data_IF_841265511783
#
_entry.id   IF_841265511783
#
_cell.length_a   1.000
_cell.length_b   1.000
_cell.length_c   1.000
_cell.angle_alpha   90.00
_cell.angle_beta   90.00
_cell.angle_gamma   90.00
#
_symmetry.space_group_name_H-M   'P 1'
#
loop_
_entity.id
_entity.type
_entity.pdbx_description
1 polymer ?
#
# COMPACT_ATOMS: atom_id res chain seq x y z
N UNK A 1 -15.61 57.96 -3.94
CA UNK A 1 -15.15 57.17 -4.44
C UNK A 1 -14.86 55.59 -4.26
N UNK A 2 -15.02 54.42 -4.06
CA UNK A 2 -15.20 53.58 -3.88
C UNK A 2 -14.84 52.53 -5.17
N UNK A 3 -13.37 52.13 -5.05
CA UNK A 3 -12.74 51.25 -6.34
C UNK A 3 -12.86 50.02 -6.18
N UNK A 4 -13.90 49.35 -6.62
CA UNK A 4 -14.11 47.62 -6.93
C UNK A 4 -13.19 46.72 -7.45
N UNK A 5 -12.57 46.16 -6.93
CA UNK A 5 -11.75 45.05 -7.43
C UNK A 5 -12.65 44.14 -7.92
N UNK A 6 -11.31 44.19 -9.58
CA UNK A 6 -12.48 42.65 -10.38
C UNK A 6 -12.35 41.40 -9.91
N UNK A 7 -13.95 41.02 -10.53
CA UNK A 7 -14.33 39.40 -10.48
C UNK A 7 -13.70 38.85 -10.99
N UNK A 8 -12.51 38.64 -12.04
CA UNK A 8 -12.11 38.12 -12.87
C UNK A 8 -10.63 36.68 -12.21
N UNK A 9 -10.27 36.86 -10.25
CA UNK A 9 -9.23 36.01 -9.85
C UNK A 9 -10.21 34.92 -9.39
N UNK A 10 -11.60 34.85 -8.79
CA UNK A 10 -12.32 34.26 -8.29
C UNK A 10 -13.10 32.95 -9.38
N UNK A 11 -13.00 33.51 -10.95
CA UNK A 11 -13.71 32.76 -11.66
C UNK A 11 -12.53 31.10 -11.99
N UNK A 12 -11.13 31.99 -12.26
CA UNK A 12 -9.94 30.98 -12.62
C UNK A 12 -9.48 29.82 -11.58
N UNK A 13 -9.99 29.97 -10.20
CA UNK A 13 -9.81 28.68 -9.16
C UNK A 13 -11.21 28.10 -9.31
N UNK A 14 -12.54 28.43 -9.32
CA UNK A 14 -13.78 27.95 -9.78
C UNK A 14 -13.68 26.85 -10.97
N UNK A 15 -12.85 26.72 -11.90
CA UNK A 15 -12.16 26.68 -13.50
C UNK A 15 -11.91 25.39 -13.29
N UNK A 16 -10.37 25.79 -12.53
CA UNK A 16 -9.17 24.38 -12.22
C UNK A 16 -9.91 23.32 -11.86
N UNK A 17 -10.77 23.39 -10.65
CA UNK A 17 -11.32 22.34 -9.78
C UNK A 17 -12.10 21.44 -10.71
N UNK A 18 -12.72 21.70 -11.59
CA UNK A 18 -13.87 21.25 -12.46
C UNK A 18 -13.17 20.03 -13.03
N UNK A 19 -12.01 20.00 -13.42
CA UNK A 19 -11.18 18.99 -13.99
C UNK A 19 -10.39 18.24 -13.42
N UNK A 20 -10.50 18.65 -12.02
CA UNK A 20 -9.53 18.09 -11.30
C UNK A 20 -9.88 16.54 -10.58
N UNK A 21 -8.91 15.51 -10.42
CA UNK A 21 -9.36 14.02 -10.12
C UNK A 21 -9.90 14.04 -8.74
N UNK A 22 -9.63 15.21 -7.80
CA UNK A 22 -10.01 15.80 -6.38
C UNK A 22 -11.85 15.69 -5.84
N UNK A 23 -11.84 14.57 -5.12
CA UNK A 23 -12.98 14.69 -4.88
C UNK A 23 -13.60 15.85 -3.86
N UNK A 24 -14.68 16.57 -3.62
CA UNK A 24 -15.34 17.48 -2.65
C UNK A 24 -16.52 17.30 -2.28
N UNK A 25 -16.66 17.12 -0.78
CA UNK A 25 -18.01 16.61 -0.35
C UNK A 25 -17.86 17.90 0.76
N UNK A 26 -19.73 18.59 0.79
CA UNK A 26 -20.08 19.74 1.19
C UNK A 26 -21.54 18.74 1.95
N UNK A 27 -21.15 17.55 2.34
CA UNK A 27 -22.68 17.24 2.91
C UNK A 27 -22.27 15.74 3.50
N UNK A 28 -22.21 15.72 4.94
CA UNK A 28 -22.04 14.52 5.52
C UNK A 28 -22.61 13.58 5.33
N UNK A 29 -24.21 12.99 4.97
CA UNK A 29 -24.52 11.98 4.18
C UNK A 29 -23.64 11.22 3.16
N UNK A 30 -23.40 12.30 2.07
CA UNK A 30 -22.59 12.27 0.60
C UNK A 30 -21.33 11.52 1.25
N UNK A 31 -20.88 11.83 2.47
CA UNK A 31 -19.41 11.59 2.71
C UNK A 31 -19.28 9.97 3.32
N UNK A 32 -20.32 10.29 4.33
CA UNK A 32 -20.43 9.07 4.92
C UNK A 32 -20.96 7.99 4.19
N UNK A 33 -21.55 7.99 3.29
CA UNK A 33 -22.35 7.19 1.76
C UNK A 33 -20.96 6.42 0.99
N UNK A 34 -20.06 7.61 0.81
CA UNK A 34 -18.87 7.25 -0.08
C UNK A 34 -18.09 6.87 0.66
N UNK A 35 -17.71 6.74 2.06
CA UNK A 35 -16.86 6.16 2.85
C UNK A 35 -16.85 4.98 3.49
N UNK A 36 -18.15 4.85 3.91
CA UNK A 36 -18.79 3.14 4.03
C UNK A 36 -18.67 2.20 2.69
N UNK A 37 -18.98 2.50 1.01
CA UNK A 37 -18.59 2.22 0.31
C UNK A 37 -16.96 1.86 0.24
N UNK A 38 -15.91 3.19 0.15
CA UNK A 38 -14.72 2.65 0.06
C UNK A 38 -13.96 1.29 1.31
N UNK A 39 -14.49 0.87 2.54
CA UNK A 39 -14.42 0.16 3.29
C UNK A 39 -14.24 -1.39 2.86
N UNK A 40 -15.68 -1.42 1.61
CA UNK A 40 -15.42 -2.96 0.50
C UNK A 40 -14.19 -2.56 -0.36
N UNK A 41 -13.38 -1.90 -0.55
CA UNK A 41 -12.80 -1.47 -1.43
C UNK A 41 -11.20 -1.71 -0.67
N UNK A 42 -10.25 -2.24 -1.37
CA UNK A 42 -8.65 -1.89 -0.93
C UNK A 42 -8.24 -0.75 -1.80
N UNK A 43 -8.85 0.37 -1.89
CA UNK A 43 -8.13 1.08 -2.51
C UNK A 43 -7.84 2.36 -1.83
N UNK A 44 -6.50 2.59 -1.84
CA UNK A 44 -5.99 3.92 -0.66
C UNK A 44 -6.72 5.22 -1.05
N UNK A 45 -7.07 5.85 0.21
CA UNK A 45 -7.75 7.32 0.38
C UNK A 45 -6.89 8.36 0.52
N UNK A 46 -6.59 9.31 -0.28
CA UNK A 46 -6.07 10.14 1.07
C UNK A 46 -6.90 11.80 1.47
N UNK A 47 -7.35 11.94 2.24
CA UNK A 47 -8.95 12.83 2.60
C UNK A 47 -6.96 14.28 3.11
N UNK A 48 -7.49 15.03 2.67
CA UNK A 48 -7.01 16.69 2.44
C UNK A 48 -7.95 17.55 3.23
N UNK A 49 -8.27 17.63 4.72
CA UNK A 49 -8.16 18.92 5.42
C UNK A 49 -8.04 20.23 5.44
N UNK A 50 -8.84 21.01 4.60
CA UNK A 50 -7.82 22.41 4.56
C UNK A 50 -9.22 23.40 4.78
N UNK A 51 -8.86 24.27 4.82
CA UNK A 51 -10.13 25.91 5.18
C UNK A 51 -9.46 26.83 4.05
N UNK A 52 -10.61 27.16 3.84
CA UNK A 52 -11.25 28.76 2.75
C UNK A 52 -9.65 29.60 3.05
N UNK A 53 -9.71 30.21 4.37
CA UNK A 53 -8.79 31.58 5.12
C UNK A 53 -7.40 30.66 5.64
N UNK A 54 -7.21 29.62 4.95
CA UNK A 54 -5.72 29.17 5.50
C UNK A 54 -3.90 29.80 4.56
N UNK A 55 -3.67 29.89 4.41
CA UNK A 55 -2.34 30.33 3.77
C UNK A 55 -1.71 29.22 3.52
N UNK A 56 -1.51 28.10 4.07
CA UNK A 56 -0.11 26.92 4.23
C UNK A 56 -1.11 25.98 2.70
N UNK A 57 -2.53 25.73 3.33
CA UNK A 57 -3.17 25.12 2.43
C UNK A 57 -3.42 25.53 1.31
N UNK A 58 -3.53 26.97 0.81
CA UNK A 58 -3.36 27.51 -0.53
C UNK A 58 -2.01 27.09 -1.60
N UNK A 59 -1.25 26.92 -0.55
CA UNK A 59 0.27 26.78 -1.02
C UNK A 59 0.39 24.68 -1.28
N UNK A 60 -0.35 24.16 -0.32
CA UNK A 60 -0.45 23.31 -0.81
C UNK A 60 -1.34 22.42 -2.02
N UNK A 61 -2.47 23.40 -2.11
CA UNK A 61 -3.48 23.05 -3.57
C UNK A 61 -2.93 22.24 -4.67
N UNK A 62 -2.26 23.17 -5.38
CA UNK A 62 -1.65 22.93 -6.63
C UNK A 62 -1.02 21.52 -6.16
N UNK A 63 0.02 21.40 -5.55
CA UNK A 63 0.57 20.41 -5.07
C UNK A 63 -0.75 18.99 -4.48
N UNK A 64 -1.55 18.98 -4.18
CA UNK A 64 -2.39 18.19 -4.33
C UNK A 64 -2.86 17.32 -5.40
N UNK A 65 -3.72 18.60 -6.39
CA UNK A 65 -3.99 18.21 -7.88
C UNK A 65 -3.01 17.57 -8.92
N UNK A 66 -1.51 17.81 -8.41
CA UNK A 66 -0.64 17.50 -9.26
C UNK A 66 -0.54 15.73 -8.34
N UNK A 67 -0.53 15.59 -7.44
CA UNK A 67 -0.97 13.98 -6.93
C UNK A 67 -1.92 13.49 -7.09
N UNK A 68 -2.91 14.57 -7.04
CA UNK A 68 -4.36 13.13 -7.62
C UNK A 68 -3.54 13.02 -9.29
N UNK A 69 -3.23 13.63 -9.64
CA UNK A 69 -3.09 13.47 -11.47
C UNK A 69 -1.73 12.46 -11.53
N UNK A 70 -0.64 12.16 -10.83
CA UNK A 70 0.09 11.58 -10.78
C UNK A 70 -0.18 10.19 -10.60
N UNK A 71 -0.91 10.22 -9.29
CA UNK A 71 -1.51 8.83 -8.73
C UNK A 71 -2.77 8.21 -9.19
N UNK A 72 -3.72 7.83 -9.85
CA UNK A 72 -4.82 7.62 -10.71
C UNK A 72 -5.26 6.57 -10.17
N UNK A 73 -4.61 5.56 -9.09
CA UNK A 73 -4.79 4.52 -8.21
C UNK A 73 -5.01 4.69 -7.01
N UNK A 74 -5.28 5.91 -6.40
CA UNK A 74 -5.24 6.35 -4.91
C UNK A 74 -6.92 7.48 -5.53
N UNK A 75 -7.14 7.88 -4.13
CA UNK A 75 -8.69 8.43 -4.35
C UNK A 75 -8.07 9.46 -3.69
N UNK A 76 -7.99 11.26 -4.00
CA UNK A 76 -7.93 12.00 -3.28
C UNK A 76 -8.77 12.82 -3.32
N UNK A 77 -9.59 12.85 -1.89
CA UNK A 77 -10.25 13.75 -1.07
C UNK A 77 -10.43 15.18 -0.52
N UNK A 78 -11.02 16.60 -0.88
CA UNK A 78 -10.66 17.41 -0.13
C UNK A 78 -12.10 17.77 0.58
N UNK A 79 -11.97 18.11 1.71
CA UNK A 79 -12.90 18.37 3.05
C UNK A 79 -12.37 19.83 3.22
N UNK A 80 -13.56 20.98 3.34
CA UNK A 80 -13.38 22.34 4.02
C UNK A 80 -14.19 21.98 5.81
N UNK A 81 -13.23 22.32 6.21
CA UNK A 81 -13.71 21.67 7.82
C UNK A 81 -14.48 22.79 8.22
N UNK A 82 -14.60 24.15 7.44
CA UNK A 82 -15.64 24.68 8.02
C UNK A 82 -17.36 24.38 7.55
N UNK A 83 -17.20 23.58 6.45
CA UNK A 83 -18.31 23.23 5.96
C UNK A 83 -18.89 21.36 6.19
N UNK A 84 -17.46 20.50 6.44
CA UNK A 84 -17.62 19.49 7.56
C UNK A 84 -16.86 19.51 8.81
N UNK A 85 -17.40 19.98 9.50
CA UNK A 85 -17.13 19.99 11.33
C UNK A 85 -17.13 18.60 11.35
N UNK A 86 -18.37 18.11 12.00
CA UNK A 86 -18.34 16.75 11.95
C UNK A 86 -17.77 15.49 11.72
N UNK A 87 -17.52 15.72 10.38
CA UNK A 87 -16.30 14.84 9.70
C UNK A 87 -14.77 15.11 10.37
N UNK A 88 -14.45 16.39 10.55
CA UNK A 88 -13.03 16.69 10.57
C UNK A 88 -12.87 16.40 11.91
N UNK A 89 -13.93 16.38 12.65
CA UNK A 89 -14.14 15.67 14.71
C UNK A 89 -14.44 15.03 14.78
N UNK A 90 -14.55 13.54 13.82
CA UNK A 90 -14.39 12.33 14.02
C UNK A 90 -12.72 11.79 13.42
N UNK A 91 -12.45 12.40 12.56
CA UNK A 91 -10.66 12.18 12.04
C UNK A 91 -9.73 12.96 13.44
N UNK A 92 -10.42 13.68 14.23
CA UNK A 92 -9.51 14.32 15.56
C UNK A 92 -8.74 15.61 14.57
N UNK A 93 -9.18 16.13 13.71
CA UNK A 93 -8.30 17.25 12.86
C UNK A 93 -8.21 18.83 13.74
N UNK A 94 -7.17 18.96 14.27
CA UNK A 94 -7.06 19.91 14.94
C UNK A 94 -6.32 21.29 14.18
N UNK A 95 -5.43 21.09 13.11
CA UNK A 95 -4.47 21.77 12.27
C UNK A 95 -4.95 21.67 11.08
N UNK A 96 -4.55 22.64 10.48
CA UNK A 96 -5.16 23.16 8.50
C UNK A 96 -3.37 22.97 8.16
N UNK A 97 -2.95 22.32 7.03
CA UNK A 97 -3.71 21.44 6.30
C UNK A 97 -3.59 20.10 7.39
N UNK A 98 -4.28 19.33 6.99
CA UNK A 98 -4.33 17.82 7.54
C UNK A 98 -4.23 17.15 6.78
N UNK A 99 -3.85 15.97 6.29
CA UNK A 99 -3.54 14.69 5.79
C UNK A 99 -3.85 13.01 6.13
N UNK A 100 -4.74 12.94 6.11
CA UNK A 100 -5.30 11.37 6.18
C UNK A 100 -5.11 10.17 5.30
N UNK A 101 -4.53 9.15 5.64
CA UNK A 101 -4.42 8.24 4.92
C UNK A 101 -5.37 6.95 5.64
N UNK A 102 -6.55 6.65 4.21
CA UNK A 102 -7.58 5.41 5.15
C UNK A 102 -7.31 4.48 4.05
N UNK A 103 -7.32 2.92 4.25
CA UNK A 103 -7.55 1.82 3.52
C UNK A 103 -8.92 1.16 4.14
N UNK A 104 -9.52 0.11 3.75
CA UNK A 104 -10.66 -0.55 4.26
C UNK A 104 -11.59 0.34 5.61
N UNK A 105 -11.56 1.84 5.84
CA UNK A 105 -11.66 2.25 6.87
C UNK A 105 -10.89 2.56 8.10
N UNK A 106 -9.90 1.72 7.86
CA UNK A 106 -8.43 2.20 8.81
C UNK A 106 -7.82 3.53 8.13
N UNK A 107 -7.47 4.12 9.16
CA UNK A 107 -6.77 5.45 9.25
C UNK A 107 -5.32 4.66 9.48
N UNK A 108 -4.46 4.41 8.28
CA UNK A 108 -3.34 3.99 8.13
C UNK A 108 -2.16 5.04 9.05
N UNK A 109 -2.36 6.64 8.44
CA UNK A 109 -1.42 7.41 8.48
C UNK A 109 -2.25 9.13 8.39
N UNK A 110 -1.14 9.50 8.95
CA UNK A 110 -1.43 11.36 9.34
C UNK A 110 -0.29 11.78 9.26
N UNK A 111 -0.46 13.28 8.44
CA UNK A 111 0.57 14.67 8.73
C UNK A 111 -0.38 15.60 9.08
N UNK A 112 0.33 16.09 9.74
CA UNK A 112 -0.23 17.60 9.86
C UNK A 112 1.19 18.29 9.27
N UNK A 113 0.57 20.09 8.85
CA UNK A 113 1.00 21.04 8.32
C UNK A 113 1.65 20.73 6.97
N UNK A 114 1.72 21.91 6.36
CA UNK A 114 2.14 21.87 4.37
C UNK A 114 3.52 21.04 4.14
N UNK A 115 3.52 19.55 4.42
CA UNK A 115 4.95 18.72 4.02
C UNK A 115 4.40 18.11 3.05
N UNK A 116 5.05 18.64 1.59
CA UNK A 116 4.93 18.17 0.27
C UNK A 116 5.76 16.73 0.48
N UNK A 117 6.84 16.69 0.81
CA UNK A 117 7.86 15.73 0.22
C UNK A 117 7.02 14.45 1.25
N UNK A 118 6.93 15.13 2.54
CA UNK A 118 6.63 13.47 3.51
C UNK A 118 5.03 13.22 3.18
N UNK A 119 4.11 14.17 2.70
CA UNK A 119 2.87 13.50 1.94
C UNK A 119 3.09 12.09 0.63
N UNK A 120 4.34 13.00 -0.24
CA UNK A 120 4.61 12.05 -1.58
C UNK A 120 5.16 11.09 -0.99
N UNK A 121 6.46 11.04 0.05
CA UNK A 121 7.22 9.42 0.72
C UNK A 121 5.92 8.56 1.00
N UNK A 122 4.58 9.23 2.02
CA UNK A 122 3.63 8.24 2.53
C UNK A 122 2.78 7.75 1.66
N UNK A 123 2.68 8.57 0.31
CA UNK A 123 1.47 8.37 -0.79
C UNK A 123 1.94 7.22 -1.58
N UNK A 124 3.70 7.32 -1.80
CA UNK A 124 4.39 6.18 -2.47
C UNK A 124 4.53 4.80 -1.71
N UNK A 125 4.94 5.13 -0.30
CA UNK A 125 5.31 4.17 0.17
C UNK A 125 3.78 3.31 0.56
N UNK A 126 2.79 3.79 0.50
CA UNK A 126 0.79 2.89 1.05
C UNK A 126 0.62 2.34 -0.56
N UNK A 127 1.24 3.12 -1.79
CA UNK A 127 0.91 2.49 -2.62
C UNK A 127 1.93 1.57 -3.02
N UNK A 128 2.89 1.66 -2.57
CA UNK A 128 3.55 0.47 -2.88
C UNK A 128 3.59 -0.62 -1.97
N UNK A 129 3.28 -0.32 -0.55
CA UNK A 129 2.85 -1.91 0.15
C UNK A 129 1.00 -2.02 -0.43
N UNK A 130 0.58 -1.42 -1.17
CA UNK A 130 -0.90 -1.80 -1.64
C UNK A 130 -0.42 -2.43 -3.36
N UNK A 131 0.04 -2.26 -4.00
CA UNK A 131 0.47 -3.02 -5.10
C UNK A 131 1.55 -4.04 -4.80
N UNK A 132 2.71 -3.91 -3.73
CA UNK A 132 4.02 -4.81 -3.52
C UNK A 132 3.13 -6.03 -2.59
N UNK A 133 2.34 -6.01 -2.00
CA UNK A 133 1.23 -7.00 -1.17
C UNK A 133 0.79 -7.48 -2.17
N UNK A 134 0.01 -7.29 -3.44
CA UNK A 134 -0.71 -7.82 -4.35
C UNK A 134 0.22 -8.87 -5.28
N UNK A 135 2.21 -9.09 -5.55
CA UNK A 135 2.65 -9.54 -6.12
C UNK A 135 3.19 -10.61 -4.94
N UNK A 136 2.70 -10.49 -3.71
CA UNK A 136 3.09 -11.32 -2.83
C UNK A 136 1.78 -12.38 -2.18
N UNK A 137 1.46 -13.61 -2.98
CA UNK A 137 0.32 -14.13 -2.24
C UNK A 137 0.28 -14.72 -0.71
N UNK A 138 -0.49 -14.77 -0.02
CA UNK A 138 -0.98 -14.52 1.45
C UNK A 138 -1.66 -15.76 1.52
N UNK A 139 -1.54 -16.81 2.17
CA UNK A 139 -2.91 -17.87 2.98
C UNK A 139 -3.24 -17.55 4.40
N UNK A 140 -4.75 -17.55 4.72
CA UNK A 140 -4.84 -17.83 6.14
C UNK A 140 -6.05 -18.79 6.83
N UNK A 141 -5.45 -19.96 5.56
CA UNK A 141 -6.09 -21.63 5.67
C UNK A 141 -5.33 -22.34 5.53
N UNK A 142 -5.25 -23.26 6.13
CA UNK A 142 -4.20 -24.86 5.99
C UNK A 142 -4.58 -25.52 4.56
N UNK A 143 -5.96 -25.72 4.56
CA UNK A 143 -6.47 -26.20 3.37
C UNK A 143 -5.99 -25.20 2.22
N UNK A 144 -6.37 -23.95 1.74
CA UNK A 144 -5.94 -23.33 0.67
C UNK A 144 -4.37 -23.29 0.30
N UNK A 145 -3.82 -23.47 1.16
CA UNK A 145 -2.02 -23.40 1.19
C UNK A 145 -2.00 -25.03 0.90
N UNK A 146 -2.45 -26.30 1.52
CA UNK A 146 -2.49 -27.17 0.24
C UNK A 146 -2.58 -27.78 -0.82
N UNK A 147 -3.85 -26.89 -1.15
CA UNK A 147 -4.69 -27.16 -2.38
C UNK A 147 -3.33 -26.35 -3.56
N UNK A 148 -2.89 -25.18 -3.07
CA UNK A 148 -1.74 -24.09 -4.02
C UNK A 148 -0.50 -25.30 -4.35
N UNK A 149 -0.35 -25.18 -2.81
CA UNK A 149 0.88 -26.38 -2.97
C UNK A 149 1.03 -28.05 -3.54
N UNK A 150 -0.02 -27.83 -3.65
CA UNK A 150 -0.21 -29.66 -4.61
C UNK A 150 -0.34 -29.05 -6.17
N UNK A 151 -0.81 -28.16 -6.16
CA UNK A 151 -1.02 -27.80 -7.47
C UNK A 151 0.11 -27.23 -8.14
N UNK A 152 1.36 -26.66 -7.57
CA UNK A 152 2.15 -26.57 -7.98
C UNK A 152 3.29 -27.27 -8.39
N UNK A 153 2.91 -28.68 -8.17
CA UNK A 153 3.97 -30.14 -8.54
C UNK A 153 3.91 -30.39 -10.07
N UNK A 154 2.62 -29.80 -10.53
CA UNK A 154 2.53 -29.78 -11.95
C UNK A 154 2.90 -28.46 -12.68
N UNK A 155 3.68 -27.30 -11.97
CA UNK A 155 3.92 -25.98 -12.38
C UNK A 155 5.79 -26.64 -12.22
N UNK A 156 6.89 -26.11 -13.27
CA UNK A 156 7.91 -26.16 -12.84
C UNK A 156 8.25 -24.34 -12.31
N UNK A 157 7.41 -23.84 -12.03
CA UNK A 157 7.45 -22.82 -11.61
C UNK A 157 8.69 -22.48 -10.33
N UNK A 158 9.26 -22.05 -9.99
CA UNK A 158 10.23 -21.82 -8.73
C UNK A 158 8.95 -20.18 -7.41
N UNK A 159 8.89 -21.29 -6.04
CA UNK A 159 8.22 -21.17 -5.24
C UNK A 159 9.24 -20.13 -4.08
N UNK A 160 9.43 -19.14 -3.39
CA UNK A 160 9.59 -18.56 -2.43
C UNK A 160 9.03 -17.96 -0.89
N UNK A 161 8.98 -19.05 -0.30
CA UNK A 161 8.02 -18.66 0.55
C UNK A 161 8.39 -18.36 1.91
N UNK A 162 8.41 -16.84 2.56
CA UNK A 162 8.49 -16.12 3.43
C UNK A 162 7.66 -16.19 4.31
N UNK A 163 8.51 -17.09 5.65
CA UNK A 163 7.98 -17.92 6.60
C UNK A 163 8.18 -16.16 7.86
N UNK A 164 6.62 -15.61 8.40
CA UNK A 164 7.11 -14.09 8.92
C UNK A 164 6.18 -14.22 10.39
N UNK A 165 6.51 -13.19 10.90
CA UNK A 165 5.56 -13.16 12.06
C UNK A 165 5.57 -11.65 12.38
N UNK A 166 4.53 -11.42 12.83
CA UNK A 166 3.97 -9.73 13.02
C UNK A 166 4.63 -8.93 14.17
N UNK A 167 5.14 -9.40 14.96
CA UNK A 167 6.05 -9.07 15.72
C UNK A 167 7.69 -9.28 15.70
N UNK A 168 8.19 -9.20 14.38
CA UNK A 168 9.27 -9.37 14.18
C UNK A 168 10.08 -8.56 13.84
N UNK A 169 10.85 -7.49 14.22
CA UNK A 169 11.72 -6.54 13.81
C UNK A 169 12.46 -7.34 12.59
N UNK A 170 13.50 -7.96 12.55
CA UNK A 170 14.21 -8.31 11.27
C UNK A 170 13.06 -8.39 10.19
N UNK A 171 11.95 -9.35 10.56
CA UNK A 171 10.85 -9.69 8.99
C UNK A 171 10.04 -8.24 8.91
N UNK A 172 9.99 -7.10 9.24
CA UNK A 172 9.85 -5.86 9.22
C UNK A 172 10.94 -4.96 7.90
N UNK A 173 11.83 -5.75 8.68
CA UNK A 173 13.14 -4.80 7.55
C UNK A 173 13.05 -5.60 6.07
N UNK A 174 12.89 -7.06 5.95
CA UNK A 174 13.00 -7.84 4.98
C UNK A 174 11.73 -7.55 4.60
N UNK A 175 10.77 -7.39 4.74
CA UNK A 175 9.81 -7.34 3.60
C UNK A 175 9.40 -5.92 2.55
N UNK A 176 9.80 -5.19 2.83
CA UNK A 176 10.25 -4.43 1.23
C UNK A 176 11.19 -4.51 0.55
N UNK A 177 12.31 -5.53 0.62
CA UNK A 177 12.96 -6.12 -0.24
C UNK A 177 12.41 -7.55 -0.89
N UNK A 178 11.95 -8.26 -0.29
CA UNK A 178 11.07 -9.81 -0.52
C UNK A 178 10.24 -9.26 -1.51
N UNK A 179 9.33 -8.20 -1.47
CA UNK A 179 8.19 -7.06 -2.50
C UNK A 179 9.09 -7.07 -3.44
N UNK A 180 10.38 -6.51 -2.97
CA UNK A 180 10.97 -5.58 -4.40
C UNK A 180 11.51 -6.88 -5.18
N UNK A 181 12.01 -8.05 -4.78
CA UNK A 181 12.33 -9.39 -5.77
C UNK A 181 10.46 -9.56 -6.39
N UNK A 182 9.60 -9.88 -5.83
CA UNK A 182 8.24 -10.03 -6.21
C UNK A 182 8.02 -9.33 -7.43
N UNK A 183 8.71 -8.14 -7.16
CA UNK A 183 8.53 -6.98 -8.05
C UNK A 183 9.62 -7.47 -9.07
N UNK A 184 10.79 -7.34 -9.15
CA UNK A 184 11.65 -8.02 -10.41
C UNK A 184 11.45 -9.16 -10.70
N UNK A 185 11.80 -10.71 -10.06
CA UNK A 185 11.01 -11.52 -10.71
C UNK A 185 9.66 -12.38 -10.84
N UNK A 186 9.23 -12.04 -11.72
CA UNK A 186 7.94 -12.43 -12.12
C UNK A 186 7.62 -13.55 -12.79
N UNK A 187 9.01 -14.02 -13.03
CA UNK A 187 8.67 -16.18 -13.00
C UNK A 187 8.62 -17.02 -11.93
N UNK A 188 8.78 -16.05 -10.65
CA UNK A 188 8.99 -17.12 -9.47
C UNK A 188 7.46 -16.35 -8.92
N UNK A 189 7.08 -17.78 -7.99
CA UNK A 189 6.39 -17.09 -7.45
C UNK A 189 6.64 -16.97 -5.85
N UNK A 190 5.88 -16.15 -5.16
CA UNK A 190 6.31 -15.32 -4.30
C UNK A 190 5.25 -15.14 -3.10
N UNK A 191 5.23 -16.14 -1.68
CA UNK A 191 4.46 -16.55 -1.40
C UNK A 191 4.80 -15.76 0.54
N UNK A 192 4.01 -15.14 1.44
CA UNK A 192 4.22 -15.47 2.56
C UNK A 192 3.04 -15.64 3.37
N UNK A 193 3.57 -16.69 4.52
CA UNK A 193 2.90 -16.89 5.54
C UNK A 193 3.32 -16.35 6.70
N UNK A 194 2.05 -16.04 7.73
CA UNK A 194 2.58 -15.69 9.09
C UNK A 194 2.38 -16.99 10.02
N UNK A 195 3.50 -17.11 10.61
CA UNK A 195 3.43 -18.43 11.17
C UNK A 195 2.74 -18.67 12.70
N UNK A 196 1.89 -17.44 12.79
CA UNK A 196 0.75 -17.13 14.03
C UNK A 196 -0.78 -17.66 13.80
N UNK A 197 -0.88 -17.42 11.57
CA UNK A 197 -1.64 -17.75 11.58
C UNK A 197 -1.50 -19.23 11.12
N UNK A 198 -0.86 -19.91 10.62
CA UNK A 198 -0.54 -21.39 9.85
C UNK A 198 0.76 -21.64 10.47
N UNK A 199 0.97 -22.33 11.60
CA UNK A 199 1.46 -22.69 12.29
C UNK A 199 1.89 -24.09 12.02
N UNK A 200 0.73 -25.00 11.47
CA UNK A 200 1.00 -26.48 11.28
C UNK A 200 1.06 -26.15 9.89
N UNK A 201 1.37 -25.43 8.79
CA UNK A 201 2.33 -25.34 7.99
C UNK A 201 3.65 -25.16 8.27
N UNK A 202 3.69 -24.04 9.31
CA UNK A 202 4.98 -23.83 9.52
C UNK A 202 6.07 -24.71 10.24
N UNK A 203 5.52 -25.36 10.85
CA UNK A 203 5.89 -26.80 11.27
C UNK A 203 6.18 -27.97 10.28
N UNK A 204 5.62 -28.13 9.58
CA UNK A 204 5.84 -29.08 7.84
C UNK A 204 7.09 -28.83 7.74
N UNK A 205 7.13 -27.39 7.43
CA UNK A 205 8.55 -27.04 6.68
C UNK A 205 9.45 -26.77 7.90
N UNK A 206 9.47 -27.07 9.13
CA UNK A 206 10.31 -27.46 9.91
C UNK A 206 11.07 -25.88 10.08
N UNK A 207 10.23 -24.80 9.95
CA UNK A 207 10.02 -23.61 10.67
C UNK A 207 10.45 -22.98 12.07
N UNK A 208 11.91 -22.49 12.29
CA UNK A 208 12.07 -22.25 13.89
C UNK A 208 12.57 -21.07 14.25
N UNK A 209 12.73 -20.30 13.39
CA UNK A 209 13.39 -18.94 13.43
C UNK A 209 12.50 -18.11 12.31
N UNK A 210 12.15 -16.62 12.69
CA UNK A 210 11.83 -15.68 11.25
C UNK A 210 12.92 -14.97 11.36
N UNK A 211 13.23 -14.06 10.40
CA UNK A 211 12.59 -14.95 8.61
C UNK A 211 13.01 -15.49 8.63
N UNK A 212 12.06 -16.69 7.95
CA UNK A 212 12.65 -18.15 7.02
C UNK A 212 12.32 -18.08 5.85
N UNK A 213 12.87 -18.27 4.75
CA UNK A 213 12.59 -18.51 3.28
C UNK A 213 12.96 -19.65 2.47
N UNK A 214 12.17 -20.49 2.14
CA UNK A 214 11.89 -21.74 1.85
C UNK A 214 11.90 -21.41 0.14
N UNK A 215 12.73 -22.48 -0.57
CA UNK A 215 12.98 -22.30 -2.51
C UNK A 215 12.01 -23.77 -2.09
N UNK A 216 10.93 -23.81 -3.11
CA UNK A 216 10.18 -25.10 -3.46
C UNK A 216 10.28 -25.29 -5.02
N UNK A 217 10.34 -26.37 -5.41
CA UNK A 217 10.37 -26.39 -7.00
C UNK A 217 9.45 -28.06 -7.46
N UNK A 218 8.56 -28.15 -8.64
CA UNK A 218 7.88 -29.30 -8.52
C UNK A 218 7.61 -29.96 -7.50
N UNK A 219 6.91 -28.88 -6.15
CA UNK A 219 6.34 -29.43 -4.80
C UNK A 219 7.71 -30.39 -3.98
N UNK A 220 8.67 -30.14 -4.02
CA UNK A 220 9.82 -30.31 -2.95
C UNK A 220 10.69 -29.07 -2.98
N UNK A 221 11.15 -29.24 -1.35
CA UNK A 221 11.95 -28.25 -0.98
C UNK A 221 13.29 -28.51 -1.73
N UNK A 222 14.21 -27.82 -2.43
CA UNK A 222 15.15 -27.64 -3.27
C UNK A 222 16.35 -26.68 -2.33
N UNK A 223 15.63 -25.47 -1.79
CA UNK A 223 16.73 -24.89 -0.71
C UNK A 223 15.99 -24.01 0.89
N UNK A 224 16.79 -23.57 1.73
CA UNK A 224 15.95 -22.65 2.53
C UNK A 224 17.42 -21.66 3.36
N UNK A 225 16.86 -20.26 3.63
CA UNK A 225 17.82 -19.36 4.05
C UNK A 225 16.94 -18.85 5.26
N UNK A 226 17.57 -19.03 6.08
CA UNK A 226 16.88 -18.21 7.66
C UNK A 226 18.03 -17.19 8.11
N UNK A 227 16.90 -16.10 9.01
CA UNK A 227 17.17 -14.85 9.09
C UNK A 227 17.41 -13.95 8.03
N UNK A 228 17.51 -12.86 8.67
CA UNK A 228 17.28 -11.47 7.56
C UNK A 228 18.95 -11.39 6.45
N UNK A 229 18.47 -12.09 5.25
CA UNK A 229 19.98 -11.90 4.28
C UNK A 229 19.81 -11.77 2.87
N UNK A 230 19.38 -10.40 3.00
CA UNK A 230 18.72 -9.77 1.87
C UNK A 230 20.26 -10.29 0.25
N UNK A 231 21.09 -10.40 0.49
CA UNK A 231 21.97 -10.50 -0.77
C UNK A 231 21.82 -12.20 -0.98
N UNK A 232 21.93 -13.12 -0.04
CA UNK A 232 21.79 -14.66 -0.23
C UNK A 232 20.74 -14.84 -0.48
N UNK A 233 19.40 -14.47 -0.51
CA UNK A 233 17.98 -14.58 -0.72
C UNK A 233 18.08 -13.98 -2.25
N UNK A 234 18.43 -13.04 -2.43
CA UNK A 234 18.65 -12.59 -4.32
C UNK A 234 19.23 -13.98 -5.09
N UNK A 235 20.85 -13.92 -4.70
CA UNK A 235 21.76 -15.24 -4.97
C UNK A 235 21.07 -15.88 -5.46
N UNK A 236 20.32 -16.90 -3.97
CA UNK A 236 19.57 -18.34 -4.55
C UNK A 236 18.13 -17.98 -5.25
N UNK A 237 17.50 -17.01 -5.70
CA UNK A 237 16.90 -16.70 -6.46
C UNK A 237 17.31 -16.72 -7.82
N UNK A 238 18.42 -16.31 -8.31
CA UNK A 238 19.12 -15.85 -9.77
C UNK A 238 19.72 -17.82 -9.70
N UNK A 239 20.09 -18.23 -8.92
CA UNK A 239 20.68 -19.32 -9.00
C UNK A 239 19.29 -20.45 -9.41
N UNK A 240 18.70 -20.97 -8.62
CA UNK A 240 17.43 -21.04 -9.00
C UNK A 240 16.74 -20.88 -10.61
N UNK A 241 16.86 -19.97 -10.80
CA UNK A 241 16.13 -19.32 -12.35
C UNK A 241 17.26 -19.65 -13.19
N UNK A 242 18.47 -19.42 -12.46
CA UNK A 242 19.51 -19.71 -13.80
C UNK A 242 19.42 -21.43 -14.24
N UNK A 243 19.45 -22.50 -13.49
CA UNK A 243 19.27 -23.99 -13.40
C UNK A 243 18.56 -24.42 -14.50
N UNK A 244 17.15 -23.61 -14.83
CA UNK A 244 16.26 -24.00 -15.35
C UNK A 244 16.51 -24.05 -17.04
N UNK A 245 18.08 -23.92 -17.71
CA UNK A 245 18.28 -24.25 -18.93
C UNK A 245 18.65 -25.39 -19.05
N UNK A 246 19.50 -26.46 -18.49
CA UNK A 246 20.37 -27.76 -18.24
C UNK A 246 19.22 -28.69 -18.29
N UNK A 247 18.13 -29.10 -17.62
CA UNK A 247 17.14 -30.17 -17.92
C UNK A 247 16.13 -30.24 -19.37
N UNK A 248 17.07 -29.34 -20.47
CA UNK A 248 15.97 -29.66 -21.48
C UNK A 248 17.31 -30.66 -22.63
N UNK A 249 18.06 -31.16 -22.54
CA UNK A 249 19.04 -31.91 -23.11
C UNK A 249 18.94 -33.44 -23.34
#
# INVERSE_FOLDING_TARGET
MRAELPARQNANRAQAVKNSQVLEFHSSTKWEAHFESSKKTSKLMVIYFSASRCGPCRLMEPTFIEYASKYKKVEFIKIDVHELMDVAQEFRVQVMPTFIFVEKGKVLDKITGARKEELQNKIEKHLGYCYLNKVVLKFHSSTKWKAHFKSSKETSKLMVIYFSASRCGPCRLMEPTFIEYASKYKKVEFIKIDVHELMDVAQEFGVRVMPTFIFAQKGKVVDKITGAKKEELENKIEEHLGYCILELK
#
